data_IF_609704048538
#
_entry.id   IF_609704048538
#
_cell.length_a   1.000
_cell.length_b   1.000
_cell.length_c   1.000
_cell.angle_alpha   90.00
_cell.angle_beta   90.00
_cell.angle_gamma   90.00
#
_symmetry.space_group_name_H-M   'P 1'
#
loop_
_entity.id
_entity.type
_entity.pdbx_description
1 polymer ?
#
# COMPACT_ATOMS: atom_id res chain seq x y z
N UNK A 1 -1.80 5.34 -35.04
CA UNK A 1 -0.86 4.68 -33.65
C UNK A 1 -1.99 3.89 -32.58
N UNK A 2 -1.39 2.71 -32.25
CA UNK A 2 -2.46 2.35 -30.75
C UNK A 2 -2.79 3.00 -30.00
N UNK A 3 -3.66 3.64 -29.59
CA UNK A 3 -4.08 4.76 -28.23
C UNK A 3 -3.75 4.13 -27.24
N UNK A 4 -3.00 5.18 -26.37
CA UNK A 4 -2.79 4.39 -24.90
C UNK A 4 -3.49 5.07 -23.95
N UNK A 5 -3.11 4.57 -22.56
CA UNK A 5 -4.08 4.79 -21.67
C UNK A 5 -3.61 4.27 -20.22
N UNK A 6 -3.72 4.41 -19.06
CA UNK A 6 -3.18 4.59 -17.88
C UNK A 6 -4.50 3.63 -17.00
N UNK A 7 -4.20 2.94 -16.10
CA UNK A 7 -5.18 2.61 -15.07
C UNK A 7 -3.98 2.37 -13.80
N UNK A 8 -4.76 3.15 -13.23
CA UNK A 8 -4.31 3.13 -11.64
C UNK A 8 -5.15 2.59 -10.88
N UNK A 9 -4.27 1.27 -10.17
CA UNK A 9 -4.72 -0.03 -9.41
C UNK A 9 -4.82 0.43 -7.95
N UNK A 10 -5.74 0.18 -6.70
CA UNK A 10 -5.27 0.11 -5.57
C UNK A 10 -6.14 -1.11 -4.87
N UNK A 11 -5.63 -1.16 -3.69
CA UNK A 11 -6.81 -2.34 -2.67
C UNK A 11 -8.08 -2.92 -3.60
N UNK A 12 -8.73 -1.56 -3.29
CA UNK A 12 -10.01 -1.28 -2.76
C UNK A 12 -10.65 -1.58 -1.61
N UNK A 13 -12.04 -0.94 -1.14
CA UNK A 13 -12.53 -0.76 -0.08
C UNK A 13 -14.13 -1.47 -0.44
N UNK A 14 -14.93 -2.06 0.83
CA UNK A 14 -16.05 -2.62 0.68
C UNK A 14 -17.41 -1.07 0.37
N UNK A 15 -18.19 -1.51 -0.07
CA UNK A 15 -19.36 -0.42 -1.03
C UNK A 15 -19.94 0.42 -0.13
N UNK A 16 -20.21 -0.07 1.19
CA UNK A 16 -20.91 0.58 2.04
C UNK A 16 -20.43 0.23 3.84
N UNK A 17 -20.24 0.67 4.73
CA UNK A 17 -20.83 0.47 6.13
C UNK A 17 -21.00 -0.24 6.17
N UNK A 18 -21.96 -1.45 5.74
CA UNK A 18 -23.10 -2.34 6.40
C UNK A 18 -21.96 -3.27 5.91
N UNK A 19 -22.62 -4.56 7.36
CA UNK A 19 -21.73 -5.49 7.79
C UNK A 19 -21.74 -6.51 6.40
N UNK A 20 -23.15 -6.81 5.63
CA UNK A 20 -23.25 -7.32 4.40
C UNK A 20 -22.39 -7.40 3.27
N UNK A 21 -21.50 -5.79 2.98
CA UNK A 21 -20.85 -5.34 2.27
C UNK A 21 -19.54 -5.34 2.12
N UNK A 22 -19.17 -5.30 3.88
CA UNK A 22 -17.90 -5.47 4.16
C UNK A 22 -17.59 -6.98 4.52
N UNK A 23 -18.60 -8.14 4.60
CA UNK A 23 -18.41 -9.20 4.20
C UNK A 23 -18.44 -9.68 3.07
N UNK A 24 -18.54 -9.10 2.24
CA UNK A 24 -18.29 -9.39 0.78
C UNK A 24 -16.96 -9.30 0.12
N UNK A 25 -16.69 -8.08 0.55
CA UNK A 25 -15.36 -7.29 0.33
C UNK A 25 -13.97 -8.69 0.96
N UNK A 26 -14.39 -8.58 2.15
CA UNK A 26 -13.48 -9.38 2.98
C UNK A 26 -13.48 -11.08 2.60
N UNK A 27 -14.56 -11.88 2.27
CA UNK A 27 -14.59 -13.02 1.48
C UNK A 27 -13.57 -12.74 0.22
N UNK A 28 -13.89 -11.95 -0.69
CA UNK A 28 -13.28 -11.55 -2.29
C UNK A 28 -11.62 -11.34 -1.44
N UNK A 29 -11.10 -10.51 -0.53
CA UNK A 29 -10.04 -10.15 -0.31
C UNK A 29 -9.41 -11.46 0.42
N UNK A 30 -10.09 -12.33 1.79
CA UNK A 30 -8.89 -12.93 2.16
C UNK A 30 -8.98 -14.65 1.87
N UNK A 31 -9.79 -14.18 0.21
CA UNK A 31 -9.94 -15.95 -0.33
C UNK A 31 -8.77 -15.52 -1.28
N UNK A 32 -8.22 -14.72 -1.36
CA UNK A 32 -7.24 -14.51 -2.20
C UNK A 32 -5.90 -15.34 -2.09
N UNK A 33 -4.96 -16.06 -3.03
CA UNK A 33 -4.27 -17.20 -2.59
C UNK A 33 -2.95 -16.21 -2.43
N UNK A 34 -2.64 -15.26 -2.55
CA UNK A 34 -1.86 -14.40 -2.38
C UNK A 34 -1.82 -13.36 -1.02
N UNK A 35 -3.03 -13.14 -0.15
CA UNK A 35 -3.24 -12.66 0.90
C UNK A 35 -3.26 -13.90 1.74
N UNK A 36 -3.48 -14.87 1.48
CA UNK A 36 -4.01 -15.70 2.13
C UNK A 36 -2.84 -17.43 1.45
N UNK A 37 -2.06 -17.57 1.50
CA UNK A 37 -1.36 -18.89 0.73
C UNK A 37 -1.82 -20.05 1.30
N UNK A 38 -2.59 -20.43 2.44
CA UNK A 38 -3.40 -21.63 2.63
C UNK A 38 -3.71 -22.17 1.20
N UNK A 39 -3.61 -23.72 1.17
CA UNK A 39 -4.10 -24.33 -0.01
C UNK A 39 -6.30 -24.30 0.55
N UNK A 40 -6.80 -24.09 -0.92
CA UNK A 40 -8.21 -23.22 -0.88
C UNK A 40 -8.97 -24.26 -0.19
N UNK A 41 -8.96 -25.12 0.40
CA UNK A 41 -10.06 -26.16 1.03
C UNK A 41 -9.63 -25.28 2.46
N UNK A 42 -8.39 -24.80 3.13
CA UNK A 42 -7.84 -24.81 4.34
C UNK A 42 -8.63 -23.22 4.49
N UNK A 43 -7.91 -23.15 3.40
CA UNK A 43 -8.28 -21.29 3.36
C UNK A 43 -10.15 -20.86 3.70
N UNK A 44 -10.60 -21.77 2.91
CA UNK A 44 -12.32 -21.45 2.88
C UNK A 44 -13.22 -21.82 4.17
N UNK A 45 -12.08 -23.08 4.89
CA UNK A 45 -12.69 -23.23 6.20
C UNK A 45 -12.38 -22.45 7.34
N UNK A 46 -10.74 -21.36 7.20
CA UNK A 46 -10.50 -20.65 7.74
C UNK A 46 -11.26 -19.23 7.72
N UNK A 47 -11.38 -18.72 6.38
CA UNK A 47 -12.09 -17.59 5.80
C UNK A 47 -13.56 -17.62 6.11
N UNK A 48 -14.30 -18.35 5.33
CA UNK A 48 -15.82 -18.33 5.45
C UNK A 48 -16.52 -18.79 6.49
N UNK A 49 -15.62 -20.39 7.32
CA UNK A 49 -15.93 -20.57 8.27
C UNK A 49 -15.94 -20.43 9.61
N UNK A 50 -14.65 -19.16 9.92
CA UNK A 50 -14.87 -18.55 11.14
C UNK A 50 -14.35 -17.21 10.92
N UNK A 51 -14.10 -16.30 9.84
CA UNK A 51 -13.18 -15.12 9.74
C UNK A 51 -14.60 -14.06 9.55
N UNK A 52 -15.29 -14.60 8.50
CA UNK A 52 -16.42 -14.23 8.07
C UNK A 52 -17.84 -14.46 9.20
N UNK A 53 -17.95 -14.82 9.93
CA UNK A 53 -18.39 -15.02 11.22
C UNK A 53 -19.13 -13.95 11.98
N UNK A 54 -17.82 -13.55 12.21
CA UNK A 54 -17.28 -12.41 13.35
C UNK A 54 -16.58 -11.02 12.93
N UNK A 55 -15.81 -11.38 11.99
CA UNK A 55 -14.70 -10.03 11.45
C UNK A 55 -15.61 -8.65 10.91
N UNK A 56 -16.55 -9.43 9.96
CA UNK A 56 -17.56 -8.19 9.75
C UNK A 56 -18.02 -6.92 10.24
N UNK A 57 -18.58 -7.45 11.79
CA UNK A 57 -19.08 -6.71 12.29
C UNK A 57 -18.02 -5.46 12.87
N UNK A 58 -17.03 -6.36 13.15
CA UNK A 58 -15.85 -5.45 13.93
C UNK A 58 -15.53 -4.47 12.94
N UNK A 59 -15.34 -4.71 11.59
CA UNK A 59 -14.36 -4.10 10.45
C UNK A 59 -15.80 -3.16 10.16
N UNK A 60 -16.93 -3.38 10.45
CA UNK A 60 -18.00 -2.36 9.67
C UNK A 60 -17.80 -0.90 10.30
N UNK A 61 -17.66 -1.56 12.20
CA UNK A 61 -17.58 -0.28 12.67
C UNK A 61 -16.09 0.20 12.44
N UNK A 62 -15.33 -0.20 12.42
CA UNK A 62 -14.17 0.46 12.18
C UNK A 62 -14.03 1.28 10.88
N UNK A 63 -14.65 0.68 9.62
CA UNK A 63 -14.87 1.43 8.69
C UNK A 63 -16.03 2.62 9.31
N UNK A 64 -17.13 2.95 9.63
CA UNK A 64 -17.62 3.95 10.26
C UNK A 64 -17.00 5.12 10.57
N UNK A 65 -16.11 4.75 11.45
CA UNK A 65 -15.47 6.02 11.77
C UNK A 65 -14.57 6.67 11.00
N UNK A 66 -13.98 6.09 10.16
CA UNK A 66 -13.07 6.78 8.90
C UNK A 66 -14.10 7.22 7.54
N UNK A 67 -15.44 6.66 7.40
CA UNK A 67 -16.10 7.10 6.50
C UNK A 67 -15.95 8.29 6.09
N UNK A 68 -16.49 8.90 5.23
CA UNK A 68 -16.87 10.73 4.90
C UNK A 68 -18.02 9.97 3.72
N UNK A 69 -18.58 11.87 3.74
CA UNK A 69 -19.94 11.79 3.12
C UNK A 69 -19.68 11.49 1.74
N UNK A 70 -18.54 11.55 1.21
CA UNK A 70 -17.96 11.12 -0.66
C UNK A 70 -17.95 9.43 -0.54
N UNK A 71 -17.50 8.74 0.72
CA UNK A 71 -17.37 7.24 0.74
C UNK A 71 -15.89 6.59 1.30
N UNK A 72 -15.68 5.73 0.99
CA UNK A 72 -14.54 5.48 1.73
C UNK A 72 -12.91 6.44 1.25
N UNK A 73 -12.25 6.69 2.33
CA UNK A 73 -11.08 7.47 1.73
C UNK A 73 -10.31 7.19 0.85
N UNK A 74 -10.04 5.79 0.97
CA UNK A 74 -9.50 5.28 -0.25
C UNK A 74 -9.43 5.51 -1.38
N UNK A 75 -10.72 4.75 -1.68
CA UNK A 75 -11.61 5.37 -3.18
C UNK A 75 -11.61 6.66 -3.56
N UNK A 76 -12.03 7.46 -2.23
CA UNK A 76 -12.61 8.89 -2.90
C UNK A 76 -11.20 9.52 -3.20
N UNK A 77 -9.88 9.41 -2.38
CA UNK A 77 -8.08 9.71 -2.69
C UNK A 77 -8.18 9.37 -4.47
N UNK A 78 -8.30 7.79 -4.50
CA UNK A 78 -7.92 7.40 -5.61
C UNK A 78 -8.67 8.15 -6.79
N UNK A 79 -10.24 8.39 -6.25
CA UNK A 79 -10.24 9.32 -7.89
C UNK A 79 -9.89 10.65 -7.80
N UNK A 80 -9.86 11.43 -6.32
CA UNK A 80 -8.93 12.42 -6.38
C UNK A 80 -7.68 12.50 -7.43
N UNK A 81 -6.54 11.87 -7.30
CA UNK A 81 -5.50 11.09 -7.44
C UNK A 81 -5.53 11.32 -9.50
N UNK A 82 -6.75 10.47 -9.66
CA UNK A 82 -7.08 9.96 -11.24
C UNK A 82 -7.48 11.59 -11.94
N UNK A 83 -8.98 12.19 -11.14
CA UNK A 83 -9.25 13.65 -11.78
C UNK A 83 -7.86 14.51 -11.62
N UNK A 84 -7.33 14.72 -10.86
CA UNK A 84 -5.96 15.35 -10.93
C UNK A 84 -4.80 15.17 -12.04
N UNK A 85 -4.63 14.00 -11.83
CA UNK A 85 -3.61 13.49 -13.29
C UNK A 85 -3.95 13.59 -14.48
N UNK A 86 -5.73 13.29 -14.95
CA UNK A 86 -5.61 13.47 -15.88
C UNK A 86 -5.90 14.95 -16.62
N UNK A 87 -5.75 15.56 -15.61
CA UNK A 87 -5.62 17.01 -16.26
C UNK A 87 -4.42 17.65 -16.57
N UNK A 88 -3.22 16.52 -16.61
CA UNK A 88 -2.21 17.09 -16.86
C UNK A 88 -1.06 15.97 -17.57
N UNK A 89 -2.35 15.15 -18.39
CA UNK A 89 -1.75 13.90 -19.40
C UNK A 89 -2.30 13.80 -20.33
N UNK A 90 -2.23 13.66 -21.83
CA UNK A 90 -3.07 13.50 -22.88
C UNK A 90 -3.75 12.14 -23.08
N UNK A 91 -3.60 11.38 -22.41
CA UNK A 91 -3.97 9.76 -22.21
C UNK A 91 -5.30 9.77 -21.76
N UNK A 92 -6.48 8.86 -21.94
CA UNK A 92 -6.86 8.73 -20.75
C UNK A 92 -6.74 7.94 -19.67
N UNK A 93 -7.03 8.36 -18.35
CA UNK A 93 -6.61 7.54 -16.73
C UNK A 93 -8.08 7.31 -16.48
N UNK A 94 -7.86 5.89 -16.09
CA UNK A 94 -9.26 5.29 -15.50
C UNK A 94 -8.93 4.83 -14.05
N UNK A 95 -9.34 3.99 -12.77
CA UNK A 95 -8.69 3.31 -11.70
C UNK A 95 -9.80 1.95 -12.05
N UNK A 96 -9.15 1.34 -11.03
CA UNK A 96 -9.94 -0.29 -10.87
C UNK A 96 -8.91 -0.52 -9.46
N UNK A 97 -10.16 -0.84 -8.54
CA UNK A 97 -9.48 -1.56 -7.52
C UNK A 97 -9.32 -3.23 -7.56
N UNK A 98 -8.53 -3.78 -6.80
CA UNK A 98 -8.01 -5.43 -6.74
C UNK A 98 -9.14 -6.03 -6.17
N UNK A 99 -10.09 -5.14 -5.27
CA UNK A 99 -11.01 -6.04 -5.12
C UNK A 99 -12.36 -4.98 -4.47
N UNK A 100 -13.37 -5.70 -4.68
CA UNK A 100 -14.36 -4.72 -4.77
C UNK A 100 -14.93 -4.11 -6.15
N UNK A 101 -15.12 -2.72 -6.16
CA UNK A 101 -15.55 -1.79 -6.80
C UNK A 101 -15.02 -0.15 -7.36
N UNK A 102 -14.59 0.82 -7.82
CA UNK A 102 -14.26 -0.30 -9.76
C UNK A 102 -13.67 -1.33 -9.80
N UNK A 103 -14.26 -2.13 -10.47
CA UNK A 103 -12.78 -3.85 -10.42
C UNK A 103 -12.35 -3.04 -11.80
N UNK A 104 -10.99 -3.55 -11.31
CA UNK A 104 -9.88 -4.09 -12.92
C UNK A 104 -10.38 -3.92 -13.79
N UNK A 105 -11.39 -4.91 -14.16
CA UNK A 105 -12.50 -4.85 -15.51
C UNK A 105 -12.90 -3.90 -15.76
N UNK A 106 -13.75 -3.07 -14.97
CA UNK A 106 -14.78 -2.04 -15.07
C UNK A 106 -13.63 -1.09 -15.73
N UNK A 107 -12.32 -0.69 -15.13
CA UNK A 107 -11.15 0.02 -15.27
C UNK A 107 -10.86 -0.26 -16.81
N UNK A 108 -10.30 -1.58 -17.46
CA UNK A 108 -9.76 -2.01 -18.47
C UNK A 108 -11.16 -1.49 -20.06
N UNK A 109 -12.09 -1.73 -19.35
CA UNK A 109 -13.47 -1.50 -20.42
C UNK A 109 -13.99 -0.34 -20.14
N UNK A 110 -13.45 0.91 -19.73
CA UNK A 110 -13.68 2.14 -19.59
C UNK A 110 -12.34 2.66 -20.80
N UNK A 111 -11.47 2.13 -20.56
CA UNK A 111 -10.25 2.68 -21.38
C UNK A 111 -10.30 1.77 -22.91
N UNK A 112 -10.97 0.98 -22.49
CA UNK A 112 -11.29 0.14 -24.26
C UNK A 112 -12.50 0.79 -25.11
N UNK A 113 -13.58 1.50 -24.44
CA UNK A 113 -14.68 1.94 -24.80
C UNK A 113 -13.88 3.37 -25.13
N UNK A 114 -12.80 4.24 -25.11
CA UNK A 114 -12.26 5.24 -25.56
C UNK A 114 -11.55 4.59 -26.37
N UNK A 115 -11.27 3.58 -27.12
CA UNK A 115 -10.45 3.23 -28.11
C UNK A 115 -9.19 2.61 -27.96
N UNK A 116 -8.95 2.69 -26.49
CA UNK A 116 -7.22 2.20 -25.85
C UNK A 116 -7.29 0.80 -26.11
N UNK A 117 -5.71 0.48 -26.49
CA UNK A 117 -5.27 -0.38 -27.13
C UNK A 117 -4.41 -1.04 -26.44
N UNK A 118 -3.66 -0.08 -25.55
CA UNK A 118 -2.29 -0.10 -24.76
C UNK A 118 -2.57 0.75 -23.11
N UNK A 119 -2.32 -0.32 -22.33
CA UNK A 119 -2.65 0.47 -20.82
C UNK A 119 -0.99 0.23 -20.19
N UNK A 120 -1.09 1.16 -19.30
CA UNK A 120 0.02 1.61 -18.43
C UNK A 120 -0.75 0.87 -17.22
N UNK A 121 -0.36 -0.13 -17.05
CA UNK A 121 -1.09 -0.57 -15.14
C UNK A 121 0.17 0.11 -14.24
N UNK A 122 -0.33 1.17 -12.91
CA UNK A 122 0.07 1.52 -12.18
C UNK A 122 -0.67 0.75 -10.85
N UNK A 123 0.23 0.02 -10.46
CA UNK A 123 -0.59 -0.49 -8.75
C UNK A 123 0.33 0.35 -7.90
N UNK A 124 -1.02 1.30 -6.92
CA UNK A 124 -0.28 2.34 -5.94
C UNK A 124 -0.13 1.86 -4.80
N UNK A 125 1.45 1.18 -5.18
CA UNK A 125 2.56 0.30 -4.09
C UNK A 125 3.73 0.57 -3.96
N UNK A 126 4.34 1.32 -3.08
CA UNK A 126 5.66 1.82 -3.62
C UNK A 126 6.63 0.95 -3.59
N UNK A 127 6.60 -0.63 -2.63
CA UNK A 127 7.09 -1.49 -2.08
C UNK A 127 6.13 -2.96 -3.14
N UNK A 128 7.21 -3.90 -3.62
CA UNK A 128 6.91 -5.12 -3.52
C UNK A 128 6.36 -6.02 -3.18
N UNK A 129 4.88 -6.60 -2.33
CA UNK A 129 5.15 -7.50 -2.23
C UNK A 129 3.58 -8.78 -2.80
N UNK A 130 3.74 -9.67 -2.51
CA UNK A 130 2.87 -10.67 -2.91
C UNK A 130 1.41 -10.77 -2.90
N UNK A 131 1.15 -9.96 -1.77
CA UNK A 131 -0.48 -9.35 -1.17
C UNK A 131 -1.22 -8.76 -1.88
N UNK A 132 0.22 -7.26 -2.85
CA UNK A 132 -0.56 -6.04 -3.57
C UNK A 132 -0.19 -5.90 -4.66
N UNK A 133 1.11 -5.69 -5.05
CA UNK A 133 1.68 -5.27 -6.84
C UNK A 133 1.55 -6.99 -7.30
N UNK A 134 1.83 -8.21 -6.80
CA UNK A 134 1.55 -9.09 -7.42
C UNK A 134 0.61 -9.54 -7.63
N UNK A 135 -0.37 -9.74 -7.24
CA UNK A 135 -1.97 -9.84 -7.34
C UNK A 135 -2.49 -8.91 -7.83
N UNK A 136 -2.17 -7.43 -8.08
CA UNK A 136 -3.01 -6.86 -8.92
C UNK A 136 -2.45 -7.34 -10.55
N UNK A 137 -0.91 -7.64 -10.88
CA UNK A 137 -0.67 -8.17 -11.74
C UNK A 137 -1.20 -9.38 -12.64
N UNK A 138 -1.45 -10.17 -12.04
CA UNK A 138 -2.27 -11.64 -12.24
C UNK A 138 -3.59 -11.01 -12.32
N UNK A 139 -3.90 -10.72 -11.88
CA UNK A 139 -5.44 -10.36 -11.95
C UNK A 139 -6.05 -9.58 -13.14
N UNK A 140 -5.28 -8.60 -13.69
CA UNK A 140 -5.17 -7.12 -14.72
C UNK A 140 -5.04 -8.64 -15.73
N UNK A 141 -4.13 -9.07 -15.58
CA UNK A 141 -3.65 -10.19 -16.60
C UNK A 141 -4.29 -11.21 -17.15
N UNK A 142 -5.10 -11.37 -15.72
CA UNK A 142 -6.20 -12.53 -16.15
C UNK A 142 -7.76 -11.98 -16.76
N UNK A 143 -8.47 -11.15 -16.63
CA UNK A 143 -9.28 -10.38 -17.37
C UNK A 143 -8.94 -9.54 -18.88
N UNK A 144 -7.35 -9.41 -19.01
CA UNK A 144 -7.40 -9.14 -20.01
C UNK A 144 -7.47 -10.47 -21.02
N UNK A 145 -6.64 -11.59 -20.98
CA UNK A 145 -7.15 -12.69 -21.48
C UNK A 145 -7.99 -12.94 -22.05
N UNK A 146 -9.39 -13.06 -20.49
CA UNK A 146 -10.43 -13.48 -20.79
C UNK A 146 -11.21 -12.74 -21.86
N UNK A 147 -10.90 -10.99 -21.41
CA UNK A 147 -11.92 -9.91 -22.46
C UNK A 147 -11.84 -9.44 -23.07
N UNK A 148 -10.25 -8.94 -23.33
CA UNK A 148 -9.60 -7.74 -23.69
C UNK A 148 -8.51 -8.49 -24.35
N UNK A 149 -7.94 -9.85 -24.62
CA UNK A 149 -7.23 -10.21 -25.89
C UNK A 149 -6.24 -9.35 -26.41
N UNK A 150 -6.91 -8.21 -27.32
CA UNK A 150 -5.63 -7.37 -28.06
C UNK A 150 -5.38 -6.50 -27.62
N UNK A 151 -5.97 -6.21 -25.98
CA UNK A 151 -5.37 -5.04 -25.46
C UNK A 151 -4.07 -5.68 -24.92
N UNK A 152 -2.77 -4.64 -24.73
CA UNK A 152 -1.46 -4.92 -24.27
C UNK A 152 -1.37 -4.10 -23.04
N UNK A 153 -0.64 -4.81 -22.04
CA UNK A 153 -0.74 -4.04 -20.52
C UNK A 153 0.83 -4.05 -20.23
N UNK A 154 1.17 -2.67 -19.48
CA UNK A 154 2.45 -3.19 -19.49
C UNK A 154 2.30 -2.18 -18.12
N UNK A 155 3.10 -2.36 -16.85
CA UNK A 155 2.84 -2.34 -15.37
C UNK A 155 4.30 -1.67 -15.19
N UNK A 156 3.80 -0.58 -14.26
CA UNK A 156 5.06 0.34 -13.46
C UNK A 156 5.56 -0.68 -12.33
N UNK A 157 6.68 -1.24 -12.45
CA UNK A 157 7.52 -1.71 -11.15
C UNK A 157 7.67 -1.18 -10.14
N UNK A 158 8.13 -2.00 -9.13
CA UNK A 158 7.98 -1.19 -7.60
C UNK A 158 8.80 -0.34 -7.78
N UNK A 159 8.63 1.18 -7.22
CA UNK A 159 9.30 2.61 -7.76
C UNK A 159 10.33 3.18 -5.81
N UNK A 160 9.78 1.92 -5.04
CA UNK A 160 9.93 2.68 -3.51
C UNK A 160 11.37 3.26 -3.53
N UNK A 161 12.33 2.94 -4.32
CA UNK A 161 14.00 3.86 -4.76
C UNK A 161 13.89 4.54 -5.17
N UNK A 162 13.06 5.29 -6.11
CA UNK A 162 13.35 5.94 -7.17
C UNK A 162 13.55 7.55 -6.52
N UNK A 163 14.84 8.15 -6.62
CA UNK A 163 14.71 9.54 -6.05
C UNK A 163 13.66 10.33 -6.50
N UNK A 164 12.61 10.30 -7.54
CA UNK A 164 11.87 11.35 -7.73
C UNK A 164 10.54 10.90 -6.82
N UNK A 165 10.48 9.53 -6.23
CA UNK A 165 9.42 8.80 -5.41
C UNK A 165 9.97 9.77 -3.87
N UNK A 166 11.26 9.44 -3.50
CA UNK A 166 11.85 9.27 -2.46
C UNK A 166 12.16 10.78 -2.15
N UNK A 167 12.22 11.43 -2.78
CA UNK A 167 12.13 13.37 -2.69
C UNK A 167 10.63 13.64 -2.91
N UNK A 168 9.87 13.16 -3.26
CA UNK A 168 8.25 14.11 -2.97
C UNK A 168 7.85 13.18 -1.58
N UNK A 169 8.52 12.11 -1.07
CA UNK A 169 7.42 11.90 0.10
C UNK A 169 8.81 12.50 1.34
N UNK A 170 9.86 12.62 1.42
CA UNK A 170 10.82 13.24 2.42
C UNK A 170 10.07 15.13 2.11
N UNK A 171 10.04 15.64 1.06
CA UNK A 171 9.26 16.98 1.14
C UNK A 171 7.95 16.66 1.87
N UNK A 172 7.19 16.39 1.50
CA UNK A 172 5.28 16.37 2.07
C UNK A 172 5.56 15.77 3.48
N UNK A 173 6.68 14.88 4.03
CA UNK A 173 7.36 14.52 5.74
C UNK A 173 7.50 15.99 6.34
N UNK A 174 9.08 16.28 5.47
CA UNK A 174 9.50 17.71 6.13
C UNK A 174 8.18 18.60 6.40
N UNK A 175 7.03 19.16 5.43
CA UNK A 175 6.03 19.81 5.67
C UNK A 175 5.38 20.02 6.71
N UNK A 176 5.02 18.29 6.96
CA UNK A 176 3.81 18.05 7.69
C UNK A 176 4.54 17.54 9.51
N UNK A 177 5.94 17.23 9.55
CA UNK A 177 6.93 17.12 10.65
C UNK A 177 6.71 18.21 11.56
N UNK A 178 6.50 18.10 12.93
CA UNK A 178 6.40 18.96 14.39
C UNK A 178 7.74 19.69 14.20
N UNK A 179 8.21 20.82 14.73
CA UNK A 179 8.74 20.88 15.28
C UNK A 179 9.71 20.00 16.16
N UNK A 180 9.21 19.87 17.45
CA UNK A 180 9.26 18.95 18.58
C UNK A 180 8.81 17.94 18.34
N UNK A 181 9.77 16.62 18.42
CA UNK A 181 9.28 15.41 18.12
C UNK A 181 11.03 14.74 18.73
N UNK A 182 10.93 13.53 19.10
CA UNK A 182 11.60 12.55 19.79
C UNK A 182 12.18 11.89 19.17
N UNK A 183 11.03 10.93 18.10
CA UNK A 183 11.50 10.21 16.80
C UNK A 183 10.21 9.99 16.04
N UNK A 184 11.19 10.05 15.05
CA UNK A 184 10.09 9.40 13.64
C UNK A 184 10.11 8.16 13.14
N UNK A 185 8.79 7.24 13.71
CA UNK A 185 8.44 6.33 13.30
C UNK A 185 8.22 5.87 11.95
N UNK A 186 8.41 5.20 10.90
CA UNK A 186 7.97 4.72 9.75
C UNK A 186 6.92 2.88 10.12
N UNK A 187 6.14 3.10 10.26
CA UNK A 187 4.96 2.05 10.17
C UNK A 187 4.55 1.72 8.71
N UNK A 188 5.02 0.45 8.44
CA UNK A 188 4.41 -0.31 7.28
C UNK A 188 4.04 -1.56 7.40
N UNK A 189 2.73 -1.73 6.32
CA UNK A 189 1.74 -3.32 6.45
C UNK A 189 2.96 -4.02 6.53
N UNK A 190 2.31 -5.27 7.47
CA UNK A 190 3.33 -6.29 8.29
C UNK A 190 2.66 -7.66 7.03
N UNK A 191 3.73 -8.59 6.94
CA UNK A 191 3.47 -9.40 6.32
C UNK A 191 4.15 -10.48 6.92
N UNK A 192 3.45 -11.87 6.42
CA UNK A 192 4.02 -12.90 6.79
C UNK A 192 5.29 -13.52 6.49
N UNK A 193 6.27 -14.26 7.50
CA UNK A 193 7.72 -14.39 7.12
C UNK A 193 7.90 -14.94 5.96
N UNK A 194 6.80 -16.53 5.85
CA UNK A 194 6.88 -17.09 5.21
C UNK A 194 6.62 -16.53 3.48
N UNK A 195 6.08 -14.92 3.57
CA UNK A 195 5.89 -14.96 2.37
C UNK A 195 7.38 -14.35 1.60
N UNK A 196 8.15 -13.67 2.68
CA UNK A 196 9.36 -13.29 1.96
C UNK A 196 10.49 -13.81 1.65
N UNK A 197 10.27 -15.16 2.37
CA UNK A 197 11.03 -16.45 1.64
C UNK A 197 10.42 -17.09 0.41
N UNK A 198 8.80 -17.30 0.61
CA UNK A 198 8.17 -17.30 -1.28
C UNK A 198 8.89 -16.86 -2.18
N UNK A 199 8.62 -15.32 -1.80
CA UNK A 199 8.79 -14.67 -2.72
C UNK A 199 10.44 -14.50 -3.32
N UNK A 200 11.58 -14.76 -2.52
CA UNK A 200 12.75 -14.66 -2.70
C UNK A 200 13.55 -15.75 -3.91
N UNK A 201 13.18 -15.83 -5.51
CA UNK A 201 13.70 -16.70 -5.99
C UNK A 201 15.23 -17.17 -5.48
N UNK A 202 16.18 -16.54 -4.71
CA UNK A 202 17.62 -16.46 -4.62
C UNK A 202 17.81 -17.16 -3.20
N UNK A 203 16.97 -17.51 -2.29
CA UNK A 203 16.65 -18.25 -1.07
C UNK A 203 18.66 -17.54 -0.73
N UNK A 204 18.46 -16.10 -0.39
CA UNK A 204 19.36 -15.37 0.26
C UNK A 204 19.23 -14.61 1.28
N UNK A 205 17.68 -14.38 1.87
CA UNK A 205 17.22 -13.36 2.16
C UNK A 205 17.01 -14.60 4.10
N UNK A 206 17.67 -13.86 4.88
CA UNK A 206 17.50 -14.73 6.64
C UNK A 206 16.98 -13.85 7.26
N UNK A 207 16.15 -12.95 7.21
CA UNK A 207 15.24 -11.94 7.92
C UNK A 207 15.99 -10.92 9.39
N UNK A 208 17.27 -10.72 8.75
CA UNK A 208 18.17 -10.33 9.86
C UNK A 208 19.01 -9.47 9.08
N UNK A 209 20.11 -9.78 9.62
CA UNK A 209 20.98 -8.33 9.05
C UNK A 209 21.50 -7.90 7.60
N UNK A 210 20.75 -9.08 6.47
CA UNK A 210 20.38 -9.32 4.97
C UNK A 210 20.41 -7.93 4.55
N UNK A 211 19.15 -7.21 5.23
CA UNK A 211 18.45 -6.18 4.76
C UNK A 211 19.65 -4.60 5.10
N UNK A 212 20.66 -5.06 5.85
CA UNK A 212 21.41 -4.09 6.40
C UNK A 212 22.59 -3.74 5.65
N UNK A 213 23.17 -5.10 4.65
CA UNK A 213 24.46 -5.49 3.40
C UNK A 213 23.92 -4.28 2.61
N UNK A 214 25.19 -4.03 1.81
CA UNK A 214 24.60 -2.89 0.82
C UNK A 214 24.40 -3.60 -0.75
N UNK A 215 24.36 -4.74 -0.66
CA UNK A 215 23.75 -5.48 -1.61
C UNK A 215 23.53 -7.11 -1.01
N UNK A 216 22.15 -7.16 -1.90
CA UNK A 216 22.19 -8.65 -1.13
C UNK A 216 21.13 -9.17 -2.85
N UNK A 217 21.08 -10.07 -3.37
CA UNK A 217 19.92 -10.97 -4.67
C UNK A 217 18.39 -10.81 -4.18
N UNK A 218 18.63 -11.20 -2.82
CA UNK A 218 17.21 -10.97 -2.49
C UNK A 218 16.63 -9.68 -2.16
N UNK A 219 17.29 -8.60 -2.22
CA UNK A 219 17.33 -6.80 -2.22
C UNK A 219 15.63 -6.55 -3.25
N UNK A 220 15.57 -7.10 -4.35
CA UNK A 220 14.60 -6.69 -5.19
C UNK A 220 13.74 -7.57 -5.36
N UNK A 221 12.96 -8.76 -4.79
CA UNK A 221 11.79 -9.21 -4.30
C UNK A 221 11.56 -8.82 -2.99
N UNK A 222 12.23 -8.87 -1.93
CA UNK A 222 12.42 -8.25 -0.55
C UNK A 222 11.19 -7.54 -0.14
N UNK A 223 10.29 -7.60 0.49
CA UNK A 223 9.60 -6.21 1.10
C UNK A 223 10.05 -5.39 1.66
N UNK A 224 10.19 -6.62 3.25
CA UNK A 224 10.95 -5.52 4.44
C UNK A 224 12.45 -5.27 3.95
N UNK A 225 12.78 -5.32 3.13
CA UNK A 225 14.52 -4.63 2.57
C UNK A 225 13.60 -3.41 1.78
N UNK A 226 12.76 -3.14 1.32
CA UNK A 226 12.48 -2.51 0.73
C UNK A 226 11.81 -1.25 1.41
N UNK A 227 10.79 -1.60 2.39
CA UNK A 227 10.71 -0.91 3.47
C UNK A 227 11.75 0.24 4.41
N UNK A 228 12.79 -1.37 4.57
CA UNK A 228 14.38 -0.28 5.24
C UNK A 228 15.03 0.57 4.18
N UNK A 229 14.76 0.76 2.79
CA UNK A 229 15.40 0.98 2.09
C UNK A 229 14.88 2.21 1.94
N UNK A 230 13.26 2.22 1.68
CA UNK A 230 12.39 3.34 1.27
C UNK A 230 12.91 4.67 2.60
N UNK A 231 12.84 4.22 3.85
CA UNK A 231 13.03 4.92 5.02
C UNK A 231 15.08 5.62 5.15
N UNK A 232 15.29 4.26 5.06
CA UNK A 232 16.88 4.65 5.26
C UNK A 232 17.20 6.00 3.90
N UNK A 233 16.36 6.15 2.26
CA UNK A 233 16.55 7.09 1.54
C UNK A 233 15.64 8.62 2.05
N UNK A 234 14.65 8.32 2.57
CA UNK A 234 13.68 9.51 3.38
C UNK A 234 14.22 10.18 4.29
N UNK A 235 15.49 9.17 5.47
CA UNK A 235 15.78 10.27 6.67
C UNK A 235 17.20 10.81 6.05
N UNK A 236 18.10 10.04 4.99
CA UNK A 236 19.04 10.81 4.21
C UNK A 236 18.60 12.37 3.67
N UNK A 237 17.37 12.27 2.99
CA UNK A 237 16.59 13.82 2.91
C UNK A 237 16.06 14.71 3.96
N UNK A 238 15.99 13.62 4.69
CA UNK A 238 15.10 14.74 5.74
C UNK A 238 16.33 15.35 6.86
N UNK A 239 17.57 15.00 6.35
CA UNK A 239 18.78 15.47 7.35
C UNK A 239 18.40 14.25 8.65
N UNK A 240 18.03 13.44 9.34
CA UNK A 240 17.47 13.22 9.98
C UNK A 240 18.45 12.15 10.74
N UNK A 241 18.89 12.25 11.95
CA UNK A 241 19.68 11.29 12.80
C UNK A 241 18.93 10.00 12.89
N UNK A 242 19.81 8.67 12.61
CA UNK A 242 19.15 7.59 12.69
C UNK A 242 18.62 7.13 13.78
N UNK A 243 19.02 7.40 15.13
CA UNK A 243 19.05 7.41 16.28
C UNK A 243 17.11 7.39 16.62
N UNK A 244 16.43 8.55 16.44
CA UNK A 244 15.38 9.24 16.20
C UNK A 244 14.57 8.52 14.99
N UNK A 245 15.37 7.55 14.61
CA UNK A 245 14.13 6.89 13.55
C UNK A 245 14.00 5.77 13.67
N UNK A 246 12.59 5.26 13.97
CA UNK A 246 12.05 3.81 14.27
C UNK A 246 11.49 3.32 12.82
N UNK A 247 11.68 1.93 12.69
CA UNK A 247 10.66 1.27 11.87
C UNK A 247 9.95 0.54 12.38
N UNK A 248 8.83 -0.13 12.07
CA UNK A 248 7.80 -0.75 12.32
C UNK A 248 6.97 -1.64 11.21
N UNK A 249 6.00 -2.61 11.94
CA UNK A 249 5.63 -3.24 10.74
C UNK A 249 3.71 -3.52 11.70
N UNK A 250 3.09 -3.23 10.83
CA UNK A 250 1.81 -2.94 11.36
C UNK A 250 0.45 -3.93 11.23
N UNK A 251 -0.32 -4.38 11.39
CA UNK A 251 -1.45 -5.53 10.91
C UNK A 251 -0.95 -6.78 10.88
N UNK A 252 -1.30 -7.30 12.13
CA UNK A 252 -0.75 -8.95 11.69
C UNK A 252 -2.03 -9.82 12.17
N UNK A 253 -1.88 -10.86 11.11
CA UNK A 253 -3.41 -11.58 11.86
C UNK A 253 -2.81 -13.54 11.92
N UNK A 254 -3.63 -13.84 12.81
CA UNK A 254 -3.85 -15.40 13.30
C UNK A 254 -2.35 -15.73 14.54
N UNK A 255 -1.72 -16.72 14.13
CA UNK A 255 -0.45 -17.15 14.76
C UNK A 255 0.81 -17.36 14.54
N UNK A 256 0.44 -17.48 12.78
CA UNK A 256 2.03 -17.27 12.07
C UNK A 256 2.48 -16.24 12.38
N UNK A 257 4.07 -16.28 12.24
CA UNK A 257 5.25 -15.61 12.40
C UNK A 257 5.31 -14.34 11.21
N UNK A 258 4.85 -13.11 11.63
CA UNK A 258 5.31 -11.78 11.02
C UNK A 258 6.50 -11.19 11.28
N UNK A 259 6.82 -10.33 10.33
CA UNK A 259 8.24 -9.55 10.35
C UNK A 259 7.94 -8.42 11.47
N UNK A 260 9.05 -8.44 11.80
CA UNK A 260 9.47 -7.64 13.27
C UNK A 260 10.26 -6.47 12.81
N UNK A 261 10.01 -5.34 13.70
CA UNK A 261 9.18 -5.53 15.09
C UNK A 261 7.90 -5.30 14.81
N UNK A 262 6.72 -5.00 15.78
CA UNK A 262 5.51 -5.08 15.63
C UNK A 262 5.34 -3.55 15.94
N UNK A 263 4.35 -2.63 15.60
CA UNK A 263 4.18 -1.38 15.56
C UNK A 263 3.09 -1.37 16.39
N UNK A 264 2.20 -2.29 17.00
CA UNK A 264 1.46 -2.01 18.47
C UNK A 264 2.58 -1.94 19.99
N UNK A 265 3.39 -3.19 19.65
CA UNK A 265 4.73 -3.12 20.41
C UNK A 265 5.44 -2.63 20.87
N UNK A 266 5.65 -2.05 19.69
CA UNK A 266 6.55 -0.76 19.89
C UNK A 266 6.73 0.51 20.14
N UNK A 267 4.99 1.12 19.85
CA UNK A 267 3.79 1.85 20.64
C UNK A 267 3.97 2.14 21.88
N UNK A 268 3.40 0.80 22.50
CA UNK A 268 3.51 0.36 24.14
C UNK A 268 4.99 0.57 24.99
N UNK A 269 5.80 0.09 24.21
CA UNK A 269 7.33 0.45 24.94
C UNK A 269 8.11 1.81 24.90
N UNK A 270 8.18 2.42 23.71
CA UNK A 270 8.87 3.51 23.42
C UNK A 270 8.83 4.65 24.24
N UNK A 271 7.87 5.30 24.85
CA UNK A 271 7.89 5.56 25.98
C UNK A 271 8.21 5.58 27.54
N UNK A 272 8.09 4.19 27.26
CA UNK A 272 8.95 3.74 28.51
C UNK A 272 10.68 3.79 28.30
N UNK A 273 11.15 3.85 27.23
CA UNK A 273 12.82 4.18 26.88
C UNK A 273 12.59 6.20 26.79
N UNK A 274 12.07 6.68 27.05
CA UNK A 274 11.66 8.40 26.67
C UNK A 274 10.96 8.94 25.73
N UNK A 275 10.69 8.07 24.77
CA UNK A 275 9.90 9.13 23.72
C UNK A 275 8.71 9.39 24.28
N UNK A 276 8.20 10.69 24.56
CA UNK A 276 6.95 11.45 25.01
C UNK A 276 6.56 12.05 23.67
N UNK A 277 7.28 12.04 22.52
CA UNK A 277 6.58 13.17 21.48
C UNK A 277 7.07 12.46 20.19
N UNK A 278 6.11 11.36 19.44
CA UNK A 278 6.26 10.90 18.65
C UNK A 278 5.40 11.21 17.39
N UNK A 279 6.49 11.19 16.50
CA UNK A 279 5.76 11.51 14.62
C UNK A 279 5.61 10.09 14.15
N UNK A 280 4.41 9.66 13.67
CA UNK A 280 4.17 8.50 12.37
C UNK A 280 3.98 8.45 11.17
N UNK A 281 4.60 7.82 10.23
CA UNK A 281 4.28 7.61 9.02
C UNK A 281 3.69 6.50 8.21
N UNK A 282 3.32 6.35 7.42
CA UNK A 282 2.74 4.89 6.87
C UNK A 282 3.23 5.13 5.46
N UNK A 283 4.37 5.05 4.56
CA UNK A 283 4.96 4.96 3.21
C UNK A 283 4.90 3.80 2.42
N UNK A 284 3.93 2.86 3.14
CA UNK A 284 3.66 1.74 2.09
C UNK A 284 2.29 2.01 1.55
N UNK A 285 1.67 3.27 1.84
CA UNK A 285 1.00 3.33 1.00
C UNK A 285 0.71 4.71 0.50
N UNK A 286 0.20 5.77 -0.14
CA UNK A 286 0.41 6.64 -1.18
C UNK A 286 -0.86 7.19 -0.56
N UNK A 287 -2.38 6.51 -0.36
CA UNK A 287 -3.31 7.21 0.06
C UNK A 287 -4.02 6.71 1.44
N UNK A 288 -4.76 7.63 2.10
CA UNK A 288 -4.53 7.25 3.81
C UNK A 288 -6.04 6.41 3.34
N UNK A 289 -6.08 5.57 4.10
CA UNK A 289 -7.27 3.89 4.21
C UNK A 289 -7.25 3.97 5.64
N UNK A 290 -8.36 2.61 5.59
CA UNK A 290 -8.73 2.34 7.23
C UNK A 290 -7.58 2.20 7.82
N UNK A 291 -5.99 1.58 7.70
CA UNK A 291 -5.08 0.85 8.10
C UNK A 291 -4.32 2.03 9.00
N UNK A 292 -4.46 3.00 8.07
CA UNK A 292 -3.66 4.50 8.45
C UNK A 292 -4.32 5.31 9.45
N UNK A 293 -5.65 5.58 9.06
CA UNK A 293 -6.69 6.54 9.77
C UNK A 293 -7.50 6.11 11.26
N UNK A 294 -7.62 4.96 11.22
CA UNK A 294 -8.39 3.98 12.37
C UNK A 294 -7.00 3.53 12.79
N UNK A 295 -6.34 2.03 12.47
CA UNK A 295 -4.95 2.06 13.18
C UNK A 295 -4.18 2.57 13.67
N UNK A 296 -3.70 3.25 12.50
CA UNK A 296 -2.31 3.93 13.24
C UNK A 296 -3.00 5.16 14.04
N UNK A 297 -3.54 6.41 13.15
CA UNK A 297 -4.29 7.66 13.70
C UNK A 297 -5.19 7.77 15.44
N UNK A 298 -5.78 6.15 15.00
CA UNK A 298 -6.61 6.57 16.46
C UNK A 298 -6.24 5.32 16.90
N UNK A 299 -5.98 3.79 17.33
CA UNK A 299 -5.94 2.64 18.00
C UNK A 299 -4.26 3.08 17.94
N UNK A 300 -3.67 3.59 17.37
CA UNK A 300 -2.28 3.67 17.77
C UNK A 300 -1.79 4.96 19.07
N UNK A 301 -2.24 5.85 18.45
CA UNK A 301 -2.68 6.74 19.38
C UNK A 301 -2.97 6.77 20.60
N UNK A 302 -3.84 5.69 20.86
CA UNK A 302 -3.89 5.38 22.04
C UNK A 302 -3.28 4.24 22.77
N UNK A 303 -2.37 3.41 22.23
CA UNK A 303 -1.66 2.81 22.53
C UNK A 303 -0.25 3.52 23.34
N UNK A 304 0.40 4.70 22.44
CA UNK A 304 1.15 5.37 22.43
C UNK A 304 1.10 6.22 24.02
N UNK A 305 -0.22 6.67 23.95
CA UNK A 305 -0.62 7.12 25.15
C UNK A 305 -0.54 6.48 26.57
N UNK A 306 -1.08 5.00 26.30
CA UNK A 306 -1.28 4.03 27.44
C UNK A 306 -0.09 3.85 27.86
N UNK A 307 1.02 3.92 26.64
CA UNK A 307 2.76 3.36 27.23
C UNK A 307 3.46 4.55 28.04
N UNK A 308 2.30 5.64 28.18
CA UNK A 308 2.98 7.26 28.88
C UNK A 308 3.48 8.11 27.78
N UNK A 309 3.21 8.02 26.35
CA UNK A 309 3.77 8.86 25.40
C UNK A 309 2.92 10.45 25.69
N UNK A 310 3.06 11.74 25.30
CA UNK A 310 2.39 12.69 25.57
C UNK A 310 1.94 13.35 24.41
N UNK A 311 2.89 13.21 23.01
CA UNK A 311 2.21 13.61 21.91
C UNK A 311 2.42 12.89 21.12
N UNK A 312 1.20 12.44 20.03
CA UNK A 312 1.41 11.75 18.88
C UNK A 312 0.81 12.86 17.76
N UNK A 313 1.58 12.40 16.67
CA UNK A 313 1.13 13.47 15.56
C UNK A 313 1.13 12.30 14.31
N UNK A 314 0.00 12.10 13.40
CA UNK A 314 0.07 10.84 12.65
C UNK A 314 0.38 12.16 10.91
N UNK A 315 0.83 11.87 10.48
CA UNK A 315 1.35 12.18 8.87
C UNK A 315 0.55 11.64 8.29
N UNK A 316 -0.31 12.36 7.00
CA UNK A 316 -0.93 11.79 6.03
C UNK A 316 -0.21 11.56 5.13
N UNK A 317 -0.58 10.52 4.76
CA UNK A 317 -0.49 9.79 3.16
C UNK A 317 0.08 10.86 2.00
N UNK A 318 0.52 10.71 1.13
CA UNK A 318 0.95 11.41 -0.11
C UNK A 318 -0.11 11.98 -0.82
N UNK A 319 -1.67 10.86 -0.35
CA UNK A 319 -3.14 11.35 -1.13
C UNK A 319 -3.18 11.98 -2.28
N UNK A 320 -3.77 12.92 -2.36
CA UNK A 320 -3.30 13.88 -3.82
C UNK A 320 -2.55 14.91 -3.92
N UNK A 321 -2.03 15.50 -3.26
CA UNK A 321 -0.82 15.63 -3.10
C UNK A 321 -0.39 16.38 -4.51
N UNK A 322 -0.35 17.77 -5.30
CA UNK A 322 -0.08 17.88 -6.88
C UNK A 322 1.47 17.17 -6.86
N UNK A 323 2.66 17.37 -6.00
CA UNK A 323 3.90 16.83 -6.13
C UNK A 323 3.75 14.93 -6.42
N UNK A 324 2.77 14.46 -6.03
CA UNK A 324 2.39 13.13 -6.10
C UNK A 324 1.87 13.07 -7.05
N UNK A 325 0.86 13.81 -7.46
CA UNK A 325 0.30 13.69 -9.16
C UNK A 325 1.81 14.07 -10.26
N UNK A 326 2.59 14.43 -10.00
CA UNK A 326 3.40 14.98 -10.81
C UNK A 326 4.60 13.61 -10.51
N UNK A 327 4.98 13.05 -9.49
CA UNK A 327 5.47 11.82 -9.26
C UNK A 327 5.04 10.30 -10.32
N UNK A 328 3.07 10.32 -10.24
CA UNK A 328 2.38 9.22 -11.24
C UNK A 328 2.74 9.56 -12.59
N UNK A 329 2.67 10.82 -13.03
CA UNK A 329 2.91 11.36 -14.32
C UNK A 329 4.54 11.16 -15.02
N UNK A 330 4.95 11.21 -14.44
CA UNK A 330 6.87 11.24 -14.51
C UNK A 330 6.63 9.15 -14.88
N UNK A 331 6.39 8.41 -13.65
CA UNK A 331 6.46 7.29 -14.14
C UNK A 331 5.78 6.58 -15.03
N UNK A 332 4.25 7.21 -15.44
CA UNK A 332 3.59 6.85 -16.76
C UNK A 332 4.03 6.89 -17.76
N UNK A 333 4.47 8.17 -17.74
CA UNK A 333 5.09 8.54 -19.48
C UNK A 333 6.46 7.83 -19.48
N UNK A 334 7.59 7.90 -18.78
CA UNK A 334 8.06 6.77 -18.89
C UNK A 334 7.69 5.26 -19.11
N UNK A 335 6.86 4.92 -18.99
CA UNK A 335 6.49 3.60 -18.98
C UNK A 335 5.01 3.60 -20.54
N UNK A 336 4.56 4.31 -20.70
CA UNK A 336 4.02 4.61 -21.82
C UNK A 336 4.69 4.51 -23.06
N UNK A 337 6.22 5.24 -23.03
CA UNK A 337 7.55 5.16 -24.11
C UNK A 337 8.01 3.64 -24.64
N UNK A 338 7.97 2.79 -23.84
CA UNK A 338 8.39 1.47 -24.16
C UNK A 338 7.30 0.51 -24.95
N UNK A 339 6.20 1.07 -24.82
CA UNK A 339 5.28 0.42 -25.95
C UNK A 339 5.75 0.96 -27.12
N UNK A 340 7.08 1.75 -27.81
CA UNK A 340 7.22 2.04 -28.91
C UNK A 340 8.70 1.42 -29.08
N UNK A 341 9.03 0.83 -28.28
CA UNK A 341 10.47 0.24 -28.17
C UNK A 341 9.74 -1.59 -28.63
N UNK A 342 8.35 -1.72 -28.89
CA UNK A 342 8.28 -3.31 -28.90
C UNK A 342 8.60 -3.16 -30.84
#
# INVERSE_FOLDING_TARGET
MAKKGILLVNLGSPRSTAVNDVKEYLDEFLMDEKVIDYRWFFRALLVQGIILKTRPAKSAEAYKTVWTDEGSPLIVITQKIQKKLQKIVDVPVEIGMRYAQPSIEAGIQKLVDQGVSEIVLFPLYPQYAMSTTETVIEKAEEVRKKKFPKVKINYIQPFYNRDIYINCLAESIREKLPENFDALQFSYHGVPERHIYKTDPTNTCNLNDCCSRDSNPSHKFCYRHQCYKTTNLVIEKLNLPKEKTIVSFQSRLGKDKWIEPYTDETLETIPKKGVKNLAIVCPAFVSDCLETLEEISVEGKEQFQHGGGESFHYIPCLNDEDRWIDVVKILCEEKLNDFYLV
#
